data_IF_766582299591
#
_entry.id   IF_766582299591
#
_cell.length_a   1.000
_cell.length_b   1.000
_cell.length_c   1.000
_cell.angle_alpha   90.00
_cell.angle_beta   90.00
_cell.angle_gamma   90.00
#
_symmetry.space_group_name_H-M   'P 1'
#
loop_
_entity.id
_entity.type
_entity.pdbx_description
1 polymer ?
#
# COMPACT_ATOMS: atom_id res chain seq x y z
N UNK A 1 6.94 -12.82 17.59
CA UNK A 1 5.30 -12.76 17.31
C UNK A 1 4.68 -14.26 16.70
N UNK A 2 3.98 -14.36 17.36
CA UNK A 2 3.07 -15.59 16.81
C UNK A 2 2.44 -15.37 15.51
N UNK A 3 2.78 -15.68 14.05
CA UNK A 3 2.04 -15.48 12.92
C UNK A 3 1.00 -17.02 13.00
N UNK A 4 -0.46 -15.83 13.34
CA UNK A 4 -1.02 -17.33 12.79
C UNK A 4 -1.79 -17.61 11.40
N UNK A 5 -1.80 -18.70 10.53
CA UNK A 5 -2.09 -19.27 9.45
C UNK A 5 -3.10 -17.76 8.66
N UNK A 6 -2.36 -17.32 7.41
CA UNK A 6 -3.24 -15.93 7.31
C UNK A 6 -2.76 -15.77 5.49
N UNK A 7 -3.68 -14.98 4.69
CA UNK A 7 -3.22 -14.72 3.76
C UNK A 7 -3.01 -13.08 3.18
N UNK A 8 -2.75 -12.79 2.33
CA UNK A 8 -2.87 -11.45 2.26
C UNK A 8 -2.37 -11.13 0.46
N UNK A 9 -2.26 -9.48 0.24
CA UNK A 9 -2.01 -9.03 -1.16
C UNK A 9 -0.91 -8.15 -0.97
N UNK A 10 0.17 -7.84 -2.00
CA UNK A 10 1.41 -6.94 -2.24
C UNK A 10 0.54 -6.11 -3.02
N UNK A 11 0.20 -4.70 -2.57
CA UNK A 11 0.23 -3.77 -3.66
C UNK A 11 0.29 -2.31 -3.43
N UNK A 12 1.28 -1.79 -4.05
CA UNK A 12 1.38 -0.35 -3.39
C UNK A 12 0.88 0.77 -3.66
N UNK A 13 0.54 1.59 -2.73
CA UNK A 13 -0.41 2.83 -2.32
C UNK A 13 -0.71 3.31 -4.08
N UNK A 14 0.52 4.16 -4.65
CA UNK A 14 0.63 4.63 -5.87
C UNK A 14 0.01 3.73 -7.05
N UNK A 15 -0.40 2.31 -7.17
CA UNK A 15 -1.60 1.66 -7.72
C UNK A 15 -2.32 1.32 -7.89
N UNK A 16 -2.67 2.05 -6.54
CA UNK A 16 -4.91 2.32 -6.81
C UNK A 16 -5.38 3.28 -7.92
N UNK A 17 -6.22 2.63 -8.35
CA UNK A 17 -6.92 3.60 -9.71
C UNK A 17 -7.71 4.71 -9.21
N UNK A 18 -6.58 6.01 -8.45
CA UNK A 18 -7.14 7.48 -8.22
C UNK A 18 -7.24 8.01 -9.67
N UNK A 19 -8.35 9.15 -9.16
CA UNK A 19 -8.46 10.32 -10.08
C UNK A 19 -7.27 10.87 -10.92
N UNK A 20 -6.54 10.80 -9.84
CA UNK A 20 -5.24 11.82 -10.15
C UNK A 20 -3.76 11.75 -10.71
N UNK A 21 -4.01 10.36 -11.70
CA UNK A 21 -2.82 10.19 -12.01
C UNK A 21 -1.85 9.29 -11.35
N UNK A 22 -2.16 9.30 -10.45
CA UNK A 22 -1.27 8.10 -8.97
C UNK A 22 -2.22 7.94 -7.84
N UNK A 23 -2.25 6.81 -7.56
CA UNK A 23 -2.81 6.22 -6.17
C UNK A 23 -2.80 7.10 -4.94
N UNK A 24 -3.38 7.00 -4.05
CA UNK A 24 -3.66 7.41 -3.03
C UNK A 24 -4.04 6.97 -1.79
N UNK A 25 -4.25 7.80 -0.58
CA UNK A 25 -4.93 7.01 0.89
C UNK A 25 -6.68 7.83 0.56
N UNK A 26 -6.77 8.04 -0.41
CA UNK A 26 -8.71 8.11 -0.72
C UNK A 26 -9.40 7.53 -1.06
N UNK A 27 -10.55 7.33 -1.42
CA UNK A 27 -11.73 6.88 -1.33
C UNK A 27 -11.47 5.30 -1.95
N UNK A 28 -10.27 4.94 -3.01
CA UNK A 28 -9.86 3.85 -3.70
C UNK A 28 -9.05 3.44 -2.49
N UNK A 29 -8.57 3.69 -1.83
CA UNK A 29 -7.57 2.58 -0.71
C UNK A 29 -8.67 2.27 0.21
N UNK A 30 -10.13 2.93 0.80
CA UNK A 30 -10.73 2.46 1.56
C UNK A 30 -11.37 1.05 0.56
N UNK A 31 -12.64 0.72 -0.41
CA UNK A 31 -12.32 0.18 -1.35
C UNK A 31 -11.53 -1.00 -1.26
N UNK A 32 -10.19 -0.98 -1.75
CA UNK A 32 -9.24 -1.75 -1.18
C UNK A 32 -9.36 -2.49 -0.18
N UNK A 33 -9.23 -1.82 1.24
CA UNK A 33 -9.45 -2.65 2.56
C UNK A 33 -10.99 -3.31 2.59
N UNK A 34 -12.22 -3.00 1.88
CA UNK A 34 -13.22 -2.93 1.48
C UNK A 34 -13.54 -4.76 1.01
N UNK A 35 -12.13 -4.84 -0.36
CA UNK A 35 -12.46 -5.62 -0.97
C UNK A 35 -11.05 -6.87 -0.39
N UNK A 36 -10.59 -6.89 0.76
CA UNK A 36 -9.37 -6.95 1.46
C UNK A 36 -9.76 -7.95 2.52
N UNK A 37 -10.76 -7.88 3.11
CA UNK A 37 -12.26 -8.18 3.99
C UNK A 37 -13.00 -9.10 3.39
N UNK A 38 -13.61 -8.68 2.45
CA UNK A 38 -14.79 -9.43 1.65
C UNK A 38 -13.67 -10.52 1.02
N UNK A 39 -12.72 -10.35 0.43
CA UNK A 39 -11.84 -11.58 -0.02
C UNK A 39 -11.25 -12.84 1.43
N UNK A 40 -11.26 -11.91 2.42
CA UNK A 40 -10.75 -12.82 3.95
C UNK A 40 -8.93 -12.29 3.68
N UNK A 41 -8.66 -11.47 2.85
CA UNK A 41 -7.08 -11.10 3.30
C UNK A 41 -6.79 -10.34 4.88
N UNK A 42 -6.18 -11.13 5.53
CA UNK A 42 -5.74 -10.24 6.73
C UNK A 42 -4.57 -9.41 6.56
N UNK A 43 -3.78 -9.85 5.80
CA UNK A 43 -2.86 -8.64 5.44
C UNK A 43 -2.58 -8.01 3.83
N UNK A 44 -2.48 -6.80 4.48
CA UNK A 44 -1.84 -5.94 3.24
C UNK A 44 -0.85 -5.43 3.26
N UNK A 45 0.21 -5.80 2.28
CA UNK A 45 1.70 -5.17 2.42
C UNK A 45 1.64 -4.30 1.33
N UNK A 46 2.50 -3.18 1.51
CA UNK A 46 2.90 -2.44 0.55
C UNK A 46 4.43 -1.94 0.18
N UNK A 47 5.11 -1.14 -0.09
CA UNK A 47 6.66 -1.14 -0.54
C UNK A 47 6.98 0.04 0.41
N UNK A 48 8.22 0.68 0.86
CA UNK A 48 8.04 1.77 1.67
C UNK A 48 7.67 3.10 0.93
N UNK A 49 7.41 3.79 2.01
CA UNK A 49 6.25 4.92 1.60
C UNK A 49 7.23 6.30 1.85
N UNK A 50 8.49 6.39 1.57
CA UNK A 50 9.41 7.37 2.29
C UNK A 50 9.32 8.24 0.85
N UNK A 51 9.59 9.66 1.18
CA UNK A 51 9.28 10.67 -0.07
C UNK A 51 11.04 10.23 -1.11
N UNK A 52 10.54 10.11 -2.45
CA UNK A 52 11.96 9.89 -3.31
C UNK A 52 11.75 10.35 -5.00
N UNK A 53 12.93 10.94 -4.84
CA UNK A 53 13.04 11.62 -6.02
C UNK A 53 13.34 10.78 -7.20
N UNK A 54 13.46 9.45 -7.01
CA UNK A 54 13.87 8.38 -8.08
C UNK A 54 12.34 7.64 -8.12
N UNK A 55 12.20 6.82 -9.17
CA UNK A 55 10.60 5.77 -9.52
C UNK A 55 10.90 4.98 -8.58
N UNK A 56 12.31 4.37 -7.74
CA UNK A 56 12.38 3.02 -6.66
C UNK A 56 11.86 3.82 -5.17
N UNK A 57 11.15 3.50 -5.07
CA UNK A 57 10.43 3.54 -3.24
C UNK A 57 11.76 3.20 -2.31
N UNK A 58 12.91 2.10 -2.83
CA UNK A 58 13.81 2.10 -1.99
C UNK A 58 14.87 3.07 -1.76
N UNK A 59 14.86 4.37 -2.50
CA UNK A 59 15.98 4.90 -2.99
C UNK A 59 14.93 6.67 -2.31
N UNK A 60 14.63 6.79 -1.05
CA UNK A 60 13.93 8.05 -0.41
C UNK A 60 15.17 8.73 0.22
N UNK A 61 14.61 10.15 0.46
CA UNK A 61 15.91 11.03 0.74
C UNK A 61 15.58 11.31 2.33
N UNK A 62 14.20 10.90 2.74
CA UNK A 62 14.44 10.65 4.13
C UNK A 62 14.26 9.33 4.81
N UNK A 63 14.25 8.95 5.84
CA UNK A 63 14.29 7.38 6.70
C UNK A 63 12.85 7.55 7.28
N UNK A 64 12.68 8.72 7.68
CA UNK A 64 11.38 9.09 8.78
C UNK A 64 10.11 9.42 7.79
N UNK A 65 10.54 10.32 7.12
CA UNK A 65 9.55 11.05 6.20
C UNK A 65 8.54 10.25 5.54
N UNK A 66 7.55 10.64 5.27
CA UNK A 66 5.90 9.74 4.09
C UNK A 66 5.12 10.94 3.93
#
# INVERSE_FOLDING_TARGET
>A
MEIERSSGILVHISSLPSSYGIGDFGPEANKFIDFLVETRQKIWQILPITPTNSPSPYSGVSAFGG
#
